data_IF_001632664712
#
_entry.id   IF_001632664712
#
_cell.length_a   1.000
_cell.length_b   1.000
_cell.length_c   1.000
_cell.angle_alpha   90.00
_cell.angle_beta   90.00
_cell.angle_gamma   90.00
#
_symmetry.space_group_name_H-M   'P 1'
#
loop_
_entity.id
_entity.type
_entity.pdbx_description
1 polymer ?
#
# COMPACT_ATOMS: atom_id res chain seq x y z
N UNK A 1 30.35 3.23 -5.20
CA UNK A 1 30.02 4.78 -4.40
C UNK A 1 28.76 4.26 -3.66
N UNK A 2 28.67 4.86 -2.36
CA UNK A 2 27.48 4.19 -1.26
C UNK A 2 26.55 5.59 -1.70
N UNK A 3 24.85 4.95 -1.94
CA UNK A 3 23.88 5.80 -2.23
C UNK A 3 23.72 6.11 -0.70
N UNK A 4 23.81 7.65 -0.70
CA UNK A 4 23.35 8.72 0.83
C UNK A 4 21.76 8.44 0.31
N UNK A 5 21.17 8.27 1.37
CA UNK A 5 19.50 8.13 1.51
C UNK A 5 19.02 9.24 3.04
N UNK A 6 18.55 10.17 2.16
CA UNK A 6 17.36 10.83 3.47
C UNK A 6 15.79 10.79 2.93
N UNK A 7 15.69 10.62 3.98
CA UNK A 7 13.70 10.01 3.81
C UNK A 7 13.31 11.49 4.47
N UNK A 8 12.10 12.02 3.29
CA UNK A 8 11.26 12.60 3.46
C UNK A 8 9.69 12.69 4.34
N UNK A 9 9.30 12.63 5.81
CA UNK A 9 8.32 12.16 6.32
C UNK A 9 7.31 13.30 6.21
N UNK A 10 6.09 13.24 5.58
CA UNK A 10 4.86 13.81 5.74
C UNK A 10 4.13 14.10 7.01
N UNK A 11 3.33 15.01 7.19
CA UNK A 11 2.49 15.48 8.62
C UNK A 11 1.89 14.19 8.95
N UNK A 12 1.53 13.75 8.29
CA UNK A 12 0.40 12.46 8.41
C UNK A 12 1.40 11.20 9.08
N UNK A 13 2.53 11.44 9.20
CA UNK A 13 3.41 10.55 9.86
C UNK A 13 3.38 10.85 11.01
N UNK A 14 3.43 11.51 11.39
CA UNK A 14 3.64 12.49 13.63
C UNK A 14 2.43 12.44 13.94
N UNK A 15 0.88 12.16 13.34
CA UNK A 15 -0.32 12.20 14.03
C UNK A 15 -0.88 10.84 14.39
N UNK A 16 -1.30 11.48 15.72
CA UNK A 16 -1.77 10.33 16.91
C UNK A 16 -2.70 9.32 15.86
N UNK A 17 -3.50 9.78 15.64
CA UNK A 17 -5.15 8.50 14.90
C UNK A 17 -4.43 7.79 13.77
N UNK A 18 -2.91 8.10 13.35
CA UNK A 18 -2.17 6.90 12.46
C UNK A 18 -1.22 6.24 12.88
N UNK A 19 -1.32 6.38 14.78
CA UNK A 19 -0.35 5.42 15.41
C UNK A 19 1.27 6.13 14.91
N UNK A 20 1.36 7.38 15.14
CA UNK A 20 2.56 7.69 14.93
C UNK A 20 3.53 6.58 13.77
N UNK A 21 3.36 6.53 12.52
CA UNK A 21 4.01 5.73 12.09
C UNK A 21 5.60 6.40 11.52
N UNK A 22 6.09 6.88 11.80
CA UNK A 22 7.11 7.76 11.87
C UNK A 22 8.27 6.72 12.85
N UNK A 23 7.60 6.31 13.95
CA UNK A 23 8.34 5.46 14.80
C UNK A 23 8.76 4.26 14.17
N UNK A 24 7.91 3.43 13.09
CA UNK A 24 8.81 2.54 12.53
C UNK A 24 9.88 2.82 11.26
N UNK A 25 10.02 3.53 10.71
CA UNK A 25 11.14 4.30 9.91
C UNK A 25 12.41 3.68 10.68
N UNK A 26 13.17 2.90 10.55
CA UNK A 26 14.47 2.82 10.77
C UNK A 26 15.37 3.69 11.04
N UNK A 27 15.56 3.95 12.17
CA UNK A 27 16.92 4.79 12.61
C UNK A 27 18.07 5.03 11.56
N UNK A 28 18.95 3.92 10.87
CA UNK A 28 20.22 4.34 10.27
C UNK A 28 20.04 5.27 8.76
N UNK A 29 18.24 5.99 8.60
CA UNK A 29 18.21 6.62 8.00
C UNK A 29 18.22 7.86 8.24
N UNK A 30 18.82 8.97 7.50
CA UNK A 30 18.47 10.23 8.02
C UNK A 30 17.08 11.03 7.39
N UNK A 31 16.70 10.84 8.26
CA UNK A 31 14.96 11.73 8.39
C UNK A 31 15.36 13.30 8.41
N UNK A 32 14.30 13.64 7.27
CA UNK A 32 14.76 15.22 7.16
C UNK A 32 13.42 15.95 7.13
N UNK A 33 12.31 15.27 8.14
CA UNK A 33 10.91 15.66 8.28
C UNK A 33 10.83 17.17 8.85
N UNK A 34 9.78 17.77 8.63
CA UNK A 34 9.06 18.83 9.02
C UNK A 34 8.22 18.52 10.34
N UNK A 35 8.76 18.86 11.78
CA UNK A 35 7.90 18.46 12.78
C UNK A 35 6.83 19.39 12.94
N UNK A 36 7.09 19.99 12.19
CA UNK A 36 5.72 22.11 12.64
C UNK A 36 4.25 21.12 12.72
N UNK A 37 3.97 22.41 13.24
CA UNK A 37 1.85 22.28 13.66
C UNK A 37 1.37 21.79 12.71
N UNK A 38 0.65 20.88 12.70
CA UNK A 38 -0.13 19.80 12.01
C UNK A 38 -1.66 20.47 12.06
N UNK A 39 -1.71 21.26 10.69
CA UNK A 39 -3.43 21.78 10.90
C UNK A 39 -4.19 20.53 10.90
N UNK A 40 -4.95 20.42 12.21
CA UNK A 40 -5.77 19.41 12.08
C UNK A 40 -6.79 19.56 11.18
N UNK A 41 -7.39 20.58 10.67
CA UNK A 41 -8.24 21.14 10.01
C UNK A 41 -8.43 21.12 8.37
N UNK A 42 -6.88 20.98 8.08
CA UNK A 42 -6.87 21.42 6.63
C UNK A 42 -5.73 20.81 5.68
N UNK A 43 -6.24 19.55 5.11
CA UNK A 43 -5.50 19.22 4.06
C UNK A 43 -4.46 19.71 3.21
N UNK A 44 -4.92 20.75 2.43
CA UNK A 44 -4.32 21.65 1.77
C UNK A 44 -3.13 22.28 2.18
N UNK A 45 -3.49 22.77 3.40
CA UNK A 45 -2.75 23.90 4.08
C UNK A 45 -1.31 22.90 5.18
N UNK A 46 -1.69 21.62 5.03
CA UNK A 46 -0.40 20.71 5.31
C UNK A 46 0.38 20.10 4.08
N UNK A 47 0.01 20.28 3.02
CA UNK A 47 -0.05 20.12 1.37
C UNK A 47 1.06 21.31 1.63
N UNK A 48 0.71 22.07 1.56
CA UNK A 48 1.34 23.62 1.01
C UNK A 48 2.29 23.62 1.96
N UNK A 49 2.30 23.95 3.55
CA UNK A 49 3.71 23.50 4.47
C UNK A 49 4.64 22.73 3.83
N UNK A 50 4.75 21.45 3.38
CA UNK A 50 4.80 20.12 3.22
C UNK A 50 6.03 20.61 2.02
N UNK A 51 5.45 21.19 0.76
CA UNK A 51 6.06 22.00 0.04
C UNK A 51 7.43 22.54 0.36
N UNK A 52 6.89 23.49 0.76
CA UNK A 52 7.98 24.68 1.28
C UNK A 52 9.17 23.92 2.17
N UNK A 53 8.57 23.47 2.83
CA UNK A 53 9.62 22.79 3.71
C UNK A 53 10.89 21.56 3.08
N UNK A 54 10.24 20.90 2.46
CA UNK A 54 10.72 19.97 1.24
C UNK A 54 11.60 20.72 0.54
N UNK A 55 11.14 21.58 -0.44
CA UNK A 55 12.19 22.21 -1.26
C UNK A 55 13.05 23.37 -0.53
N UNK A 56 12.82 23.97 1.09
CA UNK A 56 14.12 24.15 1.44
C UNK A 56 15.02 23.22 2.33
N UNK A 57 14.69 21.82 2.18
CA UNK A 57 15.11 20.40 2.84
C UNK A 57 16.15 20.05 1.24
N UNK A 58 15.64 20.05 0.33
CA UNK A 58 16.46 19.84 -1.66
C UNK A 58 17.47 20.93 -1.47
N UNK A 59 17.44 22.32 -1.67
CA UNK A 59 17.86 23.01 -1.79
C UNK A 59 19.35 23.07 -0.40
N UNK A 60 19.07 22.68 0.57
CA UNK A 60 19.98 22.76 1.19
C UNK A 60 21.31 21.43 1.26
N UNK A 61 20.54 20.14 0.48
CA UNK A 61 20.89 18.36 0.50
C UNK A 61 21.60 18.93 -1.33
N UNK A 62 21.10 19.01 -2.11
CA UNK A 62 21.39 19.82 -3.57
C UNK A 62 21.56 17.84 -3.78
N UNK A 63 20.18 16.92 -3.68
CA UNK A 63 20.11 15.35 -4.05
C UNK A 63 20.05 14.92 -5.54
N UNK A 64 20.96 14.07 -6.00
CA UNK A 64 21.20 13.54 -7.18
C UNK A 64 20.20 13.37 -8.01
N UNK A 65 18.80 12.72 -7.06
CA UNK A 65 17.47 11.89 -7.75
C UNK A 65 16.25 12.28 -6.44
N UNK A 66 15.39 12.20 -6.86
CA UNK A 66 14.20 12.05 -6.06
C UNK A 66 13.45 10.95 -6.62
N UNK A 67 12.90 9.93 -5.16
CA UNK A 67 12.30 8.92 -5.07
C UNK A 67 11.04 8.91 -4.83
N UNK A 68 10.06 8.72 -5.61
CA UNK A 68 8.43 8.77 -5.00
C UNK A 68 7.89 7.20 -5.02
N UNK A 69 6.83 6.56 -4.59
CA UNK A 69 6.53 5.30 -4.12
C UNK A 69 5.48 5.27 -4.09
N UNK A 70 4.43 4.65 -5.14
CA UNK A 70 3.29 4.45 -5.08
C UNK A 70 2.45 5.78 -5.75
N UNK A 71 1.27 6.19 -5.14
CA UNK A 71 0.07 7.11 -5.85
C UNK A 71 -0.87 7.98 -4.60
N UNK A 72 -0.10 7.86 -3.31
CA UNK A 72 -0.72 9.06 -2.31
C UNK A 72 -0.68 10.42 -3.05
N UNK A 73 -1.57 11.14 -2.63
CA UNK A 73 -1.76 12.16 -2.74
C UNK A 73 -0.63 13.27 -2.28
N UNK A 74 0.13 13.44 -0.92
CA UNK A 74 1.30 13.73 -0.54
C UNK A 74 2.76 13.28 -1.42
N UNK A 75 2.49 12.03 -2.22
CA UNK A 75 3.38 11.92 -2.94
C UNK A 75 3.86 12.90 -4.15
N UNK A 76 3.09 13.69 -4.47
CA UNK A 76 2.59 14.94 -5.99
C UNK A 76 3.67 15.82 -5.33
N UNK A 77 4.05 16.34 -3.91
CA UNK A 77 4.86 17.21 -3.22
C UNK A 77 6.21 16.90 -4.27
N UNK A 78 7.07 15.55 -3.91
CA UNK A 78 8.18 15.33 -4.68
C UNK A 78 8.35 15.38 -6.28
N UNK A 79 7.23 15.14 -7.33
CA UNK A 79 7.44 15.34 -8.79
C UNK A 79 7.31 17.18 -8.84
N UNK A 80 7.01 17.49 -7.94
CA UNK A 80 5.96 19.21 -8.32
C UNK A 80 7.93 19.95 -8.15
N UNK A 81 8.60 19.63 -6.79
CA UNK A 81 10.11 20.43 -6.72
C UNK A 81 10.97 19.55 -7.71
N UNK A 82 10.66 18.29 -8.15
CA UNK A 82 11.91 17.50 -8.84
C UNK A 82 11.47 18.48 -9.92
N UNK A 83 10.49 19.38 -11.00
CA UNK A 83 10.29 19.91 -12.11
C UNK A 83 10.76 21.39 -11.85
N UNK A 84 10.25 21.82 -10.82
CA UNK A 84 10.87 22.99 -10.26
C UNK A 84 12.24 23.44 -10.25
N UNK A 85 13.08 21.99 -9.81
CA UNK A 85 14.23 22.33 -9.49
C UNK A 85 15.45 21.30 -10.40
N UNK A 86 14.77 21.20 -11.23
CA UNK A 86 15.25 19.84 -12.71
C UNK A 86 15.90 19.02 -11.97
N UNK A 87 15.51 18.32 -11.04
CA UNK A 87 16.11 17.44 -10.57
C UNK A 87 15.24 15.89 -10.72
N UNK A 88 16.60 14.77 -11.83
CA UNK A 88 15.97 13.25 -11.96
C UNK A 88 14.55 12.96 -10.99
N UNK A 89 13.72 12.72 -11.54
CA UNK A 89 12.38 11.77 -10.29
C UNK A 89 12.43 10.23 -10.94
N UNK A 90 12.06 9.63 -10.10
CA UNK A 90 12.06 8.05 -10.23
C UNK A 90 10.86 7.90 -9.54
N UNK A 91 9.82 7.68 -10.18
CA UNK A 91 9.03 7.27 -9.78
C UNK A 91 8.43 4.91 -9.68
N UNK A 92 8.08 4.29 -8.36
CA UNK A 92 8.01 3.35 -8.24
C UNK A 92 6.12 3.16 -7.93
N UNK A 93 6.07 1.76 -8.95
CA UNK A 93 4.71 1.26 -8.74
C UNK A 93 3.44 2.27 -9.62
N UNK A 94 4.17 3.08 -10.49
CA UNK A 94 3.57 3.84 -11.47
C UNK A 94 2.72 2.71 -12.51
N UNK A 95 1.53 3.10 -13.28
CA UNK A 95 1.33 2.45 -14.68
C UNK A 95 -0.12 1.83 -14.04
N UNK A 96 0.05 1.00 -12.81
CA UNK A 96 -1.22 0.61 -11.86
C UNK A 96 -2.68 1.30 -12.15
N UNK A 97 -3.69 0.26 -12.20
CA UNK A 97 -5.12 0.84 -11.96
C UNK A 97 -5.56 0.71 -11.19
N UNK A 98 -6.65 1.54 -10.56
CA UNK A 98 -7.48 1.53 -9.18
C UNK A 98 -8.80 2.33 -9.12
N UNK A 99 -9.39 1.86 -10.49
CA UNK A 99 -10.58 2.54 -11.06
C UNK A 99 -11.57 3.31 -10.05
N UNK A 100 -11.63 2.69 -8.43
CA UNK A 100 -12.34 2.86 -7.42
C UNK A 100 -12.09 4.40 -6.56
N UNK A 101 -10.38 4.35 -6.41
CA UNK A 101 -9.98 5.41 -5.96
C UNK A 101 -9.48 6.85 -6.79
N UNK A 102 -8.98 8.06 -6.03
CA UNK A 102 -8.53 9.15 -6.71
C UNK A 102 -7.28 8.84 -6.59
N UNK A 103 -6.70 7.87 -6.49
CA UNK A 103 -5.24 7.56 -6.34
C UNK A 103 -4.75 7.28 -7.69
N UNK A 104 -5.69 7.00 -8.56
CA UNK A 104 -5.85 6.94 -9.98
C UNK A 104 -4.92 8.10 -10.67
N UNK A 105 -5.75 8.88 -10.48
CA UNK A 105 -5.59 10.02 -11.16
C UNK A 105 -4.15 10.78 -10.83
N UNK A 106 -3.79 10.66 -9.82
CA UNK A 106 -2.48 10.75 -8.69
C UNK A 106 -1.32 10.34 -9.34
N UNK A 107 -1.64 8.90 -9.66
CA UNK A 107 -0.62 8.21 -9.75
C UNK A 107 -0.21 8.28 -11.32
N UNK A 108 -1.12 8.85 -12.15
CA UNK A 108 -1.21 8.66 -13.75
C UNK A 108 -0.28 10.31 -13.75
N UNK A 109 -0.61 11.64 -12.94
CA UNK A 109 0.15 12.46 -12.86
C UNK A 109 1.43 12.45 -13.00
N UNK A 110 2.00 11.56 -11.61
CA UNK A 110 2.91 11.33 -10.92
C UNK A 110 3.87 10.76 -11.79
N UNK A 111 3.15 9.81 -12.63
CA UNK A 111 4.11 8.88 -13.66
C UNK A 111 4.32 9.91 -14.87
N UNK A 112 3.66 10.66 -15.01
CA UNK A 112 3.94 11.60 -16.04
C UNK A 112 4.80 12.80 -16.20
N UNK A 113 4.93 13.08 -14.53
CA UNK A 113 6.13 14.07 -13.98
C UNK A 113 7.67 13.54 -13.80
N UNK A 114 7.50 12.32 -13.96
CA UNK A 114 8.70 11.58 -13.34
C UNK A 114 9.50 11.28 -14.49
N UNK A 115 10.75 11.15 -14.73
CA UNK A 115 11.77 10.87 -15.80
C UNK A 115 12.14 9.48 -15.66
N UNK A 116 11.66 8.68 -15.10
CA UNK A 116 12.14 6.99 -14.54
C UNK A 116 11.38 6.18 -14.08
N UNK A 117 10.72 5.30 -14.37
CA UNK A 117 9.85 3.95 -13.95
C UNK A 117 10.43 2.97 -13.24
N UNK A 118 10.10 2.51 -11.62
CA UNK A 118 10.06 1.07 -11.47
C UNK A 118 8.79 0.71 -11.46
N UNK A 119 8.34 -0.34 -12.21
CA UNK A 119 7.03 -0.56 -12.36
C UNK A 119 7.05 -2.77 -11.89
N UNK A 120 5.44 -2.70 -11.26
CA UNK A 120 5.47 -3.96 -11.17
C UNK A 120 5.09 -5.07 -11.71
N UNK A 121 4.85 -4.57 -13.14
CA UNK A 121 4.40 -5.97 -13.92
C UNK A 121 4.23 -5.25 -15.44
N UNK A 122 4.74 -6.42 -16.61
CA UNK A 122 4.94 -6.01 -18.00
C UNK A 122 3.27 -5.08 -17.96
N UNK A 123 2.56 -5.50 -17.43
CA UNK A 123 0.80 -4.50 -17.75
C UNK A 123 1.32 -3.39 -17.27
N UNK A 124 1.85 -3.12 -16.37
CA UNK A 124 2.13 -1.61 -15.86
C UNK A 124 2.88 -0.85 -16.83
N UNK A 125 4.13 -1.69 -17.13
CA UNK A 125 5.23 -1.18 -18.17
C UNK A 125 4.22 -0.42 -19.77
N UNK A 126 3.23 -1.12 -20.25
CA UNK A 126 2.31 -1.26 -21.16
C UNK A 126 1.81 0.40 -21.00
N UNK A 127 0.85 0.07 -20.31
CA UNK A 127 0.07 1.34 -19.71
C UNK A 127 1.20 2.72 -19.91
N UNK A 128 2.48 2.54 -19.33
CA UNK A 128 3.05 4.05 -19.13
C UNK A 128 3.53 4.19 -20.71
N UNK A 129 3.85 3.20 -21.41
CA UNK A 129 4.13 3.06 -22.57
C UNK A 129 3.03 3.87 -23.61
N UNK A 130 2.01 3.50 -23.26
CA UNK A 130 0.21 4.02 -23.64
C UNK A 130 0.07 5.58 -23.38
N UNK A 131 0.72 5.75 -22.26
CA UNK A 131 1.15 7.50 -21.66
C UNK A 131 1.79 7.94 -22.51
N UNK A 132 2.47 7.22 -23.28
CA UNK A 132 3.66 8.20 -24.05
C UNK A 132 5.04 8.66 -23.29
N UNK A 133 5.23 7.70 -22.56
CA UNK A 133 6.41 6.92 -22.54
C UNK A 133 7.44 6.45 -22.80
N UNK A 134 8.93 7.14 -22.86
CA UNK A 134 9.66 6.16 -23.29
C UNK A 134 10.09 5.08 -22.68
N UNK A 135 10.23 3.44 -23.78
CA UNK A 135 10.30 2.57 -23.10
C UNK A 135 11.70 2.21 -22.46
N UNK A 136 12.85 2.83 -22.54
CA UNK A 136 13.80 3.08 -21.93
C UNK A 136 13.98 3.45 -20.72
N UNK A 137 13.06 4.08 -20.25
CA UNK A 137 12.65 4.63 -18.94
C UNK A 137 11.76 3.47 -18.01
N UNK A 138 11.95 2.73 -18.27
CA UNK A 138 10.44 1.65 -17.53
C UNK A 138 11.31 0.01 -17.30
N UNK A 139 11.78 0.17 -16.23
CA UNK A 139 11.88 -0.76 -16.09
C UNK A 139 11.30 -2.08 -14.70
N UNK A 140 10.91 -2.80 -15.27
CA UNK A 140 9.77 -4.29 -14.50
C UNK A 140 10.82 -5.13 -13.33
N UNK A 141 10.38 -4.60 -12.20
CA UNK A 141 10.93 -4.92 -11.10
C UNK A 141 10.12 -5.72 -10.19
N UNK A 142 9.12 -6.04 -9.92
CA UNK A 142 7.98 -6.34 -9.38
C UNK A 142 7.62 -5.47 -7.80
N UNK A 143 7.31 -6.31 -7.43
CA UNK A 143 7.38 -5.21 -6.35
C UNK A 143 7.83 -5.25 -4.89
N UNK A 144 9.14 -4.71 -4.71
CA UNK A 144 10.20 -4.89 -4.16
C UNK A 144 9.93 -5.24 -2.75
N UNK A 145 8.82 -4.53 -1.95
CA UNK A 145 8.66 -5.33 -0.76
C UNK A 145 8.37 -6.23 -0.48
N UNK A 146 8.05 -7.51 -1.61
CA UNK A 146 7.42 -9.16 -1.46
C UNK A 146 8.98 -9.64 -1.33
N UNK A 147 10.10 -9.43 -1.98
CA UNK A 147 11.28 -9.65 -1.62
C UNK A 147 11.93 -9.60 0.25
N UNK A 148 11.42 -8.67 0.55
CA UNK A 148 11.71 -8.73 1.75
C UNK A 148 10.66 -9.76 2.77
N UNK A 149 9.76 -9.88 2.63
CA UNK A 149 8.32 -11.14 2.96
C UNK A 149 9.34 -11.93 3.05
N UNK A 150 9.80 -12.72 1.65
CA UNK A 150 10.43 -13.83 1.19
C UNK A 150 11.31 -14.21 2.52
N UNK A 151 11.78 -13.39 3.19
CA UNK A 151 12.91 -13.52 4.04
C UNK A 151 12.88 -13.14 5.61
N UNK A 152 12.15 -12.63 5.58
CA UNK A 152 11.21 -12.10 6.81
C UNK A 152 10.99 -13.42 7.52
N UNK A 153 11.51 -13.31 8.84
CA UNK A 153 11.48 -14.17 10.26
C UNK A 153 10.44 -13.93 10.47
N UNK A 154 9.57 -14.46 10.61
CA UNK A 154 7.65 -14.05 10.70
C UNK A 154 7.24 -14.61 12.22
N UNK A 155 6.44 -13.79 12.90
CA UNK A 155 6.26 -13.71 14.36
C UNK A 155 5.63 -15.16 14.57
N UNK A 156 5.42 -15.44 15.53
CA UNK A 156 4.24 -17.10 15.81
C UNK A 156 3.45 -16.29 16.45
N UNK A 157 2.61 -17.39 16.19
CA UNK A 157 1.37 -17.12 17.31
C UNK A 157 1.65 -16.64 18.97
N UNK A 158 2.67 -17.34 19.47
CA UNK A 158 2.37 -17.07 21.14
C UNK A 158 3.41 -16.15 20.96
N UNK A 159 4.48 -15.18 20.11
CA UNK A 159 4.86 -13.80 19.79
C UNK A 159 3.73 -12.48 19.60
N UNK A 160 2.92 -13.09 18.82
CA UNK A 160 1.32 -12.18 19.22
C UNK A 160 0.71 -12.28 19.50
N UNK A 161 0.59 -13.34 20.26
CA UNK A 161 -0.34 -13.01 21.77
C UNK A 161 -0.05 -12.38 22.52
N UNK A 162 1.14 -12.85 23.20
CA UNK A 162 2.11 -12.09 23.57
C UNK A 162 2.05 -10.43 23.89
N UNK A 163 2.32 -10.09 22.89
CA UNK A 163 2.26 -8.33 22.14
C UNK A 163 0.71 -8.27 22.07
N UNK A 164 -0.15 -8.47 22.25
CA UNK A 164 -1.50 -7.90 21.63
C UNK A 164 -2.38 -8.29 22.52
N UNK A 165 -2.00 -8.95 23.69
CA UNK A 165 -2.50 -9.75 24.69
C UNK A 165 -4.21 -10.00 24.34
N UNK A 166 -3.45 -10.89 23.17
CA UNK A 166 -5.03 -11.88 21.94
C UNK A 166 -4.79 -13.18 21.66
N UNK A 167 -5.38 -13.91 21.42
CA UNK A 167 -5.64 -15.42 21.68
C UNK A 167 -5.42 -15.28 20.36
N UNK A 168 -4.51 -15.63 19.69
CA UNK A 168 -4.02 -16.00 18.31
C UNK A 168 -4.09 -17.53 17.74
N UNK A 169 -4.02 -18.70 19.09
CA UNK A 169 -4.25 -19.92 18.70
C UNK A 169 -5.59 -20.34 18.05
N UNK A 170 -6.79 -19.16 18.29
CA UNK A 170 -7.86 -19.25 17.82
C UNK A 170 -7.40 -18.52 16.30
N UNK A 171 -8.61 -19.79 15.60
CA UNK A 171 -8.52 -19.33 14.30
C UNK A 171 -9.34 -17.82 14.21
N UNK A 172 -8.64 -16.93 13.28
CA UNK A 172 -8.96 -15.72 12.90
C UNK A 172 -9.20 -15.01 11.56
N UNK A 173 -10.07 -13.96 10.66
CA UNK A 173 -9.96 -13.34 9.77
C UNK A 173 -9.23 -12.53 10.28
N UNK A 174 -8.47 -11.74 8.61
CA UNK A 174 -7.87 -10.09 9.11
C UNK A 174 -8.50 -9.61 8.25
N UNK A 175 -9.34 -8.50 8.49
CA UNK A 175 -9.91 -7.37 7.79
C UNK A 175 -9.30 -5.84 7.67
N UNK A 176 -9.07 -5.35 6.75
CA UNK A 176 -8.94 -4.26 6.22
C UNK A 176 -9.67 -3.65 5.18
N UNK A 177 -10.67 -2.60 6.26
CA UNK A 177 -11.80 -2.08 4.67
C UNK A 177 -11.17 -0.54 4.74
N UNK A 178 -11.01 -0.22 3.22
CA UNK A 178 -10.53 1.46 3.23
C UNK A 178 -11.78 2.37 2.29
N UNK A 179 -12.26 3.46 2.98
CA UNK A 179 -12.96 4.03 1.65
C UNK A 179 -12.82 4.15 0.44
N UNK A 180 -13.71 3.92 -0.56
CA UNK A 180 -13.74 4.33 -1.97
C UNK A 180 -14.36 5.52 -2.33
N UNK A 181 -13.32 6.05 -2.97
CA UNK A 181 -14.08 7.54 -3.25
C UNK A 181 -15.07 7.92 -4.25
N UNK A 182 -15.31 6.84 -5.16
CA UNK A 182 -16.50 7.08 -5.94
C UNK A 182 -17.54 6.02 -5.44
N UNK A 183 -17.81 5.38 -3.88
CA UNK A 183 -18.71 4.46 -3.53
C UNK A 183 -18.82 5.23 -2.14
N UNK A 184 -18.61 6.18 -1.63
CA UNK A 184 -18.07 6.88 -0.49
C UNK A 184 -20.12 7.13 0.54
N UNK A 185 -21.45 6.54 -0.49
CA UNK A 185 -22.52 5.93 -0.35
C UNK A 185 -22.60 4.89 0.54
N UNK A 186 -23.44 4.82 1.87
CA UNK A 186 -23.78 3.82 2.40
C UNK A 186 -22.80 3.02 3.08
N UNK A 187 -21.42 3.77 3.78
CA UNK A 187 -20.26 2.97 3.84
C UNK A 187 -20.42 2.28 5.25
N UNK A 188 -21.42 2.71 5.81
CA UNK A 188 -21.67 2.28 7.75
C UNK A 188 -22.90 0.55 7.20
N UNK A 189 -23.69 0.39 5.96
CA UNK A 189 -24.11 -0.45 5.46
C UNK A 189 -23.12 -1.37 5.21
N UNK A 190 -22.39 -1.22 4.34
CA UNK A 190 -21.56 -1.96 3.84
C UNK A 190 -20.60 -2.97 4.95
N UNK A 191 -19.79 -1.88 5.84
CA UNK A 191 -19.07 -2.43 7.17
C UNK A 191 -19.93 -3.17 7.66
N UNK A 192 -21.46 -3.16 8.19
CA UNK A 192 -21.85 -3.52 8.59
C UNK A 192 -22.56 -5.04 8.30
N UNK A 193 -22.52 -4.60 6.79
CA UNK A 193 -22.91 -6.15 5.89
C UNK A 193 -21.65 -7.17 6.21
N UNK A 194 -20.48 -6.70 5.91
CA UNK A 194 -19.67 -7.16 6.34
C UNK A 194 -18.98 -8.44 7.44
N UNK A 195 -19.51 -7.21 8.80
CA UNK A 195 -19.32 -7.90 10.26
C UNK A 195 -20.07 -8.85 10.09
N UNK A 196 -21.43 -8.43 9.72
CA UNK A 196 -22.71 -9.58 9.92
C UNK A 196 -22.08 -10.88 9.52
N UNK A 197 -21.55 -11.17 7.85
CA UNK A 197 -21.24 -12.31 7.61
C UNK A 197 -20.15 -12.83 7.84
N UNK A 198 -19.23 -12.10 8.52
CA UNK A 198 -18.14 -13.16 9.62
C UNK A 198 -18.93 -13.46 10.59
N UNK A 199 -19.42 -12.85 11.56
CA UNK A 199 -19.87 -13.44 13.33
C UNK A 199 -20.38 -14.55 12.99
N UNK A 200 -21.40 -14.99 11.92
CA UNK A 200 -21.82 -16.45 11.79
C UNK A 200 -20.75 -17.62 11.90
N UNK A 201 -19.55 -16.89 11.50
CA UNK A 201 -18.12 -17.74 11.76
C UNK A 201 -17.85 -18.33 12.93
N UNK A 202 -17.33 -19.45 12.91
CA UNK A 202 -16.66 -19.37 14.81
C UNK A 202 -15.34 -19.04 14.35
N UNK A 203 -14.81 -17.56 13.69
CA UNK A 203 -13.57 -17.05 13.59
C UNK A 203 -13.61 -15.71 14.86
N UNK A 204 -12.10 -15.49 15.08
CA UNK A 204 -12.03 -14.36 15.69
C UNK A 204 -11.74 -13.43 14.95
N UNK A 205 -11.76 -12.07 15.18
CA UNK A 205 -11.48 -11.09 13.78
C UNK A 205 -10.64 -10.03 14.54
N UNK A 206 -9.40 -9.89 13.71
CA UNK A 206 -8.12 -8.74 13.69
C UNK A 206 -8.67 -7.99 12.47
N UNK A 207 -8.98 -6.22 13.13
CA UNK A 207 -9.24 -5.58 12.18
C UNK A 207 -7.98 -4.71 12.13
N UNK A 208 -7.09 -4.26 10.99
CA UNK A 208 -6.31 -3.05 10.91
C UNK A 208 -7.36 -2.10 10.55
N UNK A 209 -6.88 -0.64 10.90
CA UNK A 209 -7.36 0.63 10.71
C UNK A 209 -7.17 1.28 8.98
N UNK A 210 -8.10 1.38 8.57
CA UNK A 210 -8.30 2.11 6.95
C UNK A 210 -7.02 3.13 7.37
N UNK A 211 -6.41 3.44 5.91
CA UNK A 211 -5.35 4.41 5.86
C UNK A 211 -6.36 5.95 5.67
N UNK A 212 -5.02 7.41 5.73
CA UNK A 212 -6.52 8.41 5.79
C UNK A 212 -6.85 9.06 4.84
N UNK A 213 -7.68 8.21 4.05
CA UNK A 213 -8.36 8.38 2.59
C UNK A 213 -9.88 9.19 2.98
N UNK A 214 -10.27 10.03 2.33
CA UNK A 214 -11.71 10.51 2.60
C UNK A 214 -12.64 9.82 3.36
N UNK A 215 -13.23 10.38 4.63
CA UNK A 215 -14.24 9.56 5.56
C UNK A 215 -13.77 8.19 6.57
N UNK A 216 -12.53 7.98 5.79
CA UNK A 216 -11.97 7.22 6.96
C UNK A 216 -12.56 7.16 8.57
N UNK A 217 -12.77 7.96 8.96
CA UNK A 217 -13.04 8.32 10.27
C UNK A 217 -14.38 7.66 10.87
N UNK A 218 -15.44 7.52 9.83
CA UNK A 218 -16.81 7.11 9.73
C UNK A 218 -16.51 5.10 10.11
N UNK A 219 -15.79 4.84 8.93
CA UNK A 219 -14.98 3.59 9.25
C UNK A 219 -14.78 3.32 10.72
N UNK A 220 -13.67 3.94 10.95
CA UNK A 220 -13.09 4.12 12.73
C UNK A 220 -13.73 4.07 13.94
N UNK A 221 -15.08 4.79 13.82
CA UNK A 221 -16.01 5.44 14.54
C UNK A 221 -17.12 4.18 14.51
N UNK A 222 -17.21 3.33 13.22
CA UNK A 222 -18.07 2.59 13.36
C UNK A 222 -17.63 0.76 13.55
N UNK A 223 -16.50 0.83 13.76
CA UNK A 223 -15.77 -0.81 13.78
C UNK A 223 -15.33 -0.41 15.40
N UNK A 224 -15.09 0.47 15.79
CA UNK A 224 -14.96 1.21 17.49
C UNK A 224 -16.65 0.99 18.39
N UNK A 225 -17.49 1.20 18.14
CA UNK A 225 -18.86 1.12 18.15
C UNK A 225 -19.10 -0.20 18.23
N UNK A 226 -18.60 -0.95 16.82
CA UNK A 226 -19.23 -2.22 17.14
C UNK A 226 -18.25 -3.45 17.13
N UNK A 227 -17.15 -3.43 17.71
CA UNK A 227 -16.34 -4.23 18.02
C UNK A 227 -15.20 -4.27 19.33
N UNK A 228 -14.97 -2.85 19.54
CA UNK A 228 -13.84 -2.55 20.90
C UNK A 228 -14.77 -3.12 22.17
N UNK A 229 -13.62 -3.60 22.54
CA UNK A 229 -13.87 -4.61 24.18
C UNK A 229 -15.09 -5.91 24.18
N UNK A 230 -14.96 -6.10 22.51
CA UNK A 230 -16.12 -7.49 22.20
C UNK A 230 -14.77 -8.75 22.44
N UNK A 231 -14.94 -9.99 22.64
CA UNK A 231 -14.97 -11.21 23.09
C UNK A 231 -14.73 -11.53 21.54
N UNK A 232 -12.90 -11.95 21.20
CA UNK A 232 -12.59 -12.74 19.93
C UNK A 232 -12.49 -11.29 18.92
N UNK A 233 -12.44 -10.21 19.23
CA UNK A 233 -12.37 -9.44 18.30
C UNK A 233 -10.96 -8.02 18.80
N UNK A 234 -10.00 -7.71 17.98
CA UNK A 234 -8.71 -7.19 18.19
C UNK A 234 -8.53 -5.69 16.93
N UNK A 235 -8.84 -4.98 17.36
CA UNK A 235 -8.87 -3.88 17.04
C UNK A 235 -6.94 -2.60 16.59
N UNK A 236 -6.55 -2.66 15.43
CA UNK A 236 -4.83 -2.39 15.21
C UNK A 236 -4.84 -1.26 14.79
N UNK A 237 -4.51 -0.22 15.59
CA UNK A 237 -4.34 1.41 14.50
C UNK A 237 -3.11 1.13 13.75
N UNK A 238 -2.16 0.95 14.07
CA UNK A 238 -0.39 0.35 13.25
C UNK A 238 0.01 -0.72 13.98
N UNK A 239 0.22 -1.64 12.88
CA UNK A 239 0.76 -2.85 13.70
C UNK A 239 2.65 -2.64 12.99
N UNK A 240 2.89 -1.96 12.24
CA UNK A 240 4.39 -1.74 11.62
C UNK A 240 4.54 -3.12 10.49
N UNK A 241 5.49 -2.98 9.73
CA UNK A 241 5.55 -4.21 8.57
C UNK A 241 5.01 -5.36 9.19
N UNK A 242 6.30 -5.90 9.78
CA UNK A 242 6.67 -7.39 10.62
C UNK A 242 5.43 -7.86 11.10
N UNK A 243 4.70 -7.06 12.17
CA UNK A 243 3.85 -7.35 12.44
C UNK A 243 2.38 -7.85 12.00
N UNK A 244 2.35 -6.93 10.84
CA UNK A 244 1.19 -6.54 9.87
C UNK A 244 1.36 -7.84 9.05
N UNK A 245 2.42 -8.23 8.65
CA UNK A 245 3.00 -9.69 7.41
C UNK A 245 2.59 -10.70 8.09
N UNK A 246 2.72 -11.03 9.28
CA UNK A 246 3.40 -12.43 10.57
C UNK A 246 1.35 -12.10 10.44
N UNK A 247 0.50 -10.88 10.92
CA UNK A 247 -0.86 -11.41 11.13
C UNK A 247 -1.33 -11.65 9.71
N UNK A 248 -1.21 -11.30 8.32
CA UNK A 248 -1.33 -12.07 7.43
C UNK A 248 -1.17 -13.63 7.47
N UNK A 249 0.15 -13.77 7.58
CA UNK A 249 0.39 -14.94 7.46
C UNK A 249 -0.02 -16.22 7.98
N UNK A 250 -0.28 -15.69 9.25
CA UNK A 250 -1.22 -16.75 10.64
C UNK A 250 -2.87 -16.41 10.48
N UNK A 251 -3.53 -15.61 9.31
CA UNK A 251 -4.99 -15.19 9.44
C UNK A 251 -5.27 -16.84 8.49
N UNK A 252 -6.76 -16.63 8.74
CA UNK A 252 -7.30 -17.93 8.04
C UNK A 252 -7.67 -17.67 6.36
N UNK A 253 -8.13 -16.30 6.47
CA UNK A 253 -8.28 -15.54 5.47
C UNK A 253 -8.26 -14.10 5.52
N UNK A 254 -7.62 -13.18 4.33
CA UNK A 254 -7.87 -11.56 4.48
C UNK A 254 -9.11 -11.45 3.81
N UNK A 255 -9.79 -10.36 4.14
CA UNK A 255 -11.22 -9.39 3.71
C UNK A 255 -11.10 -8.35 4.04
N UNK A 256 -11.75 -7.26 3.03
CA UNK A 256 -12.06 -6.36 2.82
C UNK A 256 -11.55 -6.03 1.65
N UNK A 257 -10.62 -4.87 1.63
CA UNK A 257 -10.57 -3.96 -0.04
C UNK A 257 -9.39 -3.45 -0.09
N UNK A 258 -8.27 -4.33 0.91
CA UNK A 258 -7.20 -3.76 0.87
C UNK A 258 -5.96 -3.92 -0.50
N UNK A 259 -5.04 -3.02 -1.00
CA UNK A 259 -4.62 -3.99 -1.39
C UNK A 259 -3.63 -4.78 -1.44
N UNK A 260 -2.97 -5.01 -0.33
CA UNK A 260 -2.13 -5.87 0.72
C UNK A 260 -3.24 -7.26 0.48
N UNK A 261 -4.57 -7.72 0.41
CA UNK A 261 -5.29 -8.93 0.04
C UNK A 261 -4.70 -8.97 -1.48
N UNK A 262 -4.59 -8.16 -2.20
CA UNK A 262 -3.92 -8.56 -3.40
C UNK A 262 -2.78 -9.02 -4.20
N UNK A 263 -1.77 -8.00 -3.09
CA UNK A 263 -0.16 -8.12 -3.94
C UNK A 263 0.30 -8.97 -2.41
N UNK A 264 0.45 -8.86 -0.79
CA UNK A 264 1.25 -10.02 0.11
C UNK A 264 0.48 -11.40 0.32
N UNK A 265 -0.99 -10.77 -0.16
CA UNK A 265 -1.62 -11.96 0.63
C UNK A 265 -1.11 -13.48 0.02
N UNK A 266 -0.83 -13.06 -1.88
CA UNK A 266 -0.25 -13.99 -2.60
C UNK A 266 1.15 -14.63 -2.68
N UNK A 267 1.85 -13.74 -2.17
CA UNK A 267 3.05 -14.15 -1.78
C UNK A 267 3.34 -15.22 -0.70
N UNK A 268 2.60 -14.99 0.26
CA UNK A 268 2.36 -15.36 1.69
C UNK A 268 1.07 -16.47 1.54
N UNK A 269 0.74 -16.73 0.46
CA UNK A 269 0.13 -18.24 -0.06
C UNK A 269 -1.20 -18.01 0.97
N UNK A 270 -1.77 -16.71 1.27
CA UNK A 270 -3.32 -16.65 2.26
C UNK A 270 -4.47 -16.23 1.42
N UNK A 271 -5.91 -16.84 1.57
CA UNK A 271 -6.76 -16.84 0.78
C UNK A 271 -7.49 -15.44 0.99
N UNK A 272 -7.56 -14.76 0.22
CA UNK A 272 -8.48 -13.13 -0.22
C UNK A 272 -9.64 -12.87 -0.48
N UNK A 273 -10.24 -12.38 0.46
CA UNK A 273 -11.85 -11.70 0.03
C UNK A 273 -11.89 -10.41 -0.09
N UNK A 274 -11.57 -10.02 -1.56
CA UNK A 274 -11.86 -8.77 -2.14
C UNK A 274 -12.99 -8.21 -2.27
N UNK A 275 -14.07 -7.61 -1.68
CA UNK A 275 -14.96 -6.87 -1.49
C UNK A 275 -15.31 -5.52 -2.08
N UNK A 276 -15.74 -5.25 -3.12
CA UNK A 276 -16.21 -4.27 -3.77
C UNK A 276 -15.62 -3.93 -4.98
N UNK A 277 -15.23 -2.24 -5.67
CA UNK A 277 -14.53 -2.18 -6.36
C UNK A 277 -13.52 -1.45 -6.65
N UNK A 278 -12.95 -1.14 -4.87
CA UNK A 278 -11.59 -0.63 -4.77
C UNK A 278 -10.13 -0.97 -5.70
N UNK A 279 -10.52 -2.35 -5.80
CA UNK A 279 -9.20 -2.73 -6.53
C UNK A 279 -9.46 -3.51 -7.97
N UNK A 280 -11.06 -2.80 -8.84
CA UNK A 280 -10.85 -3.13 -10.03
C UNK A 280 -9.94 -2.41 -10.99
N UNK A 281 -9.34 -3.12 -11.89
CA UNK A 281 -8.62 -2.89 -12.94
C UNK A 281 -6.70 -3.19 -12.33
N UNK A 282 -6.78 -3.90 -10.97
CA UNK A 282 -5.80 -4.49 -11.08
C UNK A 282 -5.62 -6.25 -11.53
N UNK A 283 -4.48 -6.44 -11.65
CA UNK A 283 -4.14 -7.82 -11.38
C UNK A 283 -4.79 -8.70 -10.60
N UNK A 284 -6.11 -9.96 -11.05
CA UNK A 284 -6.32 -10.28 -9.59
C UNK A 284 -5.62 -11.87 -9.52
N UNK A 285 -4.78 -12.32 -8.03
CA UNK A 285 -4.35 -13.81 -7.97
C UNK A 285 -4.92 -14.72 -8.18
N UNK A 286 -4.71 -15.77 -8.56
CA UNK A 286 -5.76 -17.26 -7.90
C UNK A 286 -6.16 -17.24 -6.32
N UNK A 287 -5.55 -16.78 -5.34
CA UNK A 287 -5.60 -17.05 -3.88
C UNK A 287 -6.80 -15.83 -3.84
N UNK A 288 -7.00 -14.80 -4.39
CA UNK A 288 -8.32 -13.60 -4.53
C UNK A 288 -9.21 -13.63 -4.85
N UNK A 289 -10.22 -13.55 -3.96
CA UNK A 289 -12.06 -14.29 -4.42
C UNK A 289 -12.44 -12.76 -4.16
N UNK A 290 -13.07 -12.20 -5.68
CA UNK A 290 -13.86 -11.15 -5.47
C UNK A 290 -15.36 -11.15 -5.38
N UNK A 291 -15.70 -10.28 -4.86
CA UNK A 291 -17.54 -10.57 -4.50
C UNK A 291 -18.07 -8.96 -4.08
N UNK A 292 -19.76 -8.54 -4.89
CA UNK A 292 -20.22 -7.87 -4.57
C UNK A 292 -20.73 -7.43 -3.12
N UNK A 293 -21.04 -5.90 -2.50
CA UNK A 293 -21.79 -5.99 -1.17
C UNK A 293 -23.27 -6.62 -1.38
N UNK A 294 -23.18 -7.93 -1.09
CA UNK A 294 -24.33 -8.70 -1.35
C UNK A 294 -23.75 -9.97 -0.22
N UNK A 295 -25.10 -9.85 1.31
CA UNK A 295 -24.46 -11.18 1.88
C UNK A 295 -24.88 -12.46 1.37
N UNK A 296 -25.20 -12.73 1.25
CA UNK A 296 -25.22 -14.28 0.40
C UNK A 296 -24.05 -14.66 -0.62
N UNK A 297 -23.60 -13.99 -1.49
CA UNK A 297 -22.40 -13.31 -2.42
C UNK A 297 -20.92 -13.94 -1.38
N UNK A 298 -20.85 -12.35 -0.55
CA UNK A 298 -19.76 -12.49 0.83
C UNK A 298 -20.03 -14.29 1.49
N UNK A 299 -21.23 -14.56 2.03
CA UNK A 299 -20.99 -15.62 2.67
C UNK A 299 -20.64 -16.70 1.81
N UNK A 300 -21.28 -17.28 0.89
CA UNK A 300 -20.44 -18.12 -0.11
C UNK A 300 -19.12 -17.76 -0.27
N UNK A 301 -18.30 -16.92 -0.64
CA UNK A 301 -17.39 -16.52 -0.73
C UNK A 301 -16.28 -17.01 0.09
N UNK A 302 -16.70 -16.60 1.48
CA UNK A 302 -16.21 -16.72 2.73
C UNK A 302 -15.71 -18.58 2.90
N UNK A 303 -16.92 -19.13 2.33
CA UNK A 303 -16.69 -20.46 2.56
C UNK A 303 -15.66 -21.30 1.53
N UNK A 304 -15.64 -20.31 -0.05
CA UNK A 304 -14.78 -21.02 -0.51
C UNK A 304 -13.50 -20.44 -0.34
N UNK A 305 -13.22 -19.42 0.20
CA UNK A 305 -11.58 -18.84 0.81
C UNK A 305 -11.20 -19.57 1.96
N UNK A 306 -11.99 -20.34 2.84
CA UNK A 306 -12.03 -21.13 3.65
C UNK A 306 -11.52 -22.62 3.73
N UNK A 307 -12.10 -23.22 2.53
CA UNK A 307 -12.26 -24.54 1.85
C UNK A 307 -10.68 -24.69 1.90
N UNK A 308 -10.45 -26.13 2.55
CA UNK A 308 -9.08 -26.88 2.61
C UNK A 308 -8.65 -26.99 1.04
N UNK A 309 -9.57 -27.59 0.51
CA UNK A 309 -9.03 -27.87 -1.46
C UNK A 309 -8.39 -26.44 -1.87
N UNK A 310 -9.15 -25.24 -1.94
CA UNK A 310 -8.79 -24.03 -2.18
C UNK A 310 -7.33 -23.62 -1.74
N UNK A 311 -7.42 -23.83 -0.33
CA UNK A 311 -6.09 -23.20 0.25
C UNK A 311 -4.88 -24.27 -0.13
N UNK A 312 -5.10 -25.52 -0.32
CA UNK A 312 -4.18 -26.76 -1.17
C UNK A 312 -3.39 -26.31 -2.33
N UNK A 313 -4.78 -25.95 -3.21
CA UNK A 313 -4.15 -25.01 -4.30
C UNK A 313 -3.56 -23.87 -4.39
N UNK A 314 -3.37 -22.96 -3.17
CA UNK A 314 -2.45 -21.62 -3.11
C UNK A 314 -0.95 -22.60 -2.65
N UNK A 315 -0.51 -23.82 -2.40
CA UNK A 315 0.53 -23.98 -2.18
C UNK A 315 1.63 -23.75 -3.24
N UNK A 316 1.49 -24.12 -4.86
CA UNK A 316 1.55 -23.58 -5.92
C UNK A 316 1.18 -22.60 -6.66
N UNK A 317 0.62 -21.49 -5.59
CA UNK A 317 0.65 -20.24 -6.62
C UNK A 317 1.96 -19.37 -7.00
N UNK A 318 1.90 -18.96 -8.48
CA UNK A 318 2.91 -17.60 -8.48
C UNK A 318 2.34 -16.06 -8.48
N UNK A 319 2.68 -15.65 -7.64
CA UNK A 319 2.30 -14.23 -7.26
C UNK A 319 2.34 -13.31 -8.80
N UNK A 320 1.81 -12.47 -9.21
CA UNK A 320 1.94 -11.73 -10.93
C UNK A 320 2.92 -11.04 -10.46
N UNK A 321 2.89 -9.91 -9.28
CA UNK A 321 3.54 -9.03 -8.33
C UNK A 321 4.95 -9.17 -8.19
N UNK A 322 5.02 -10.88 -8.04
CA UNK A 322 6.42 -11.09 -8.19
C UNK A 322 7.38 -10.90 -9.00
N UNK A 323 9.17 -10.62 -9.46
CA UNK A 323 10.00 -10.56 -10.83
C UNK A 323 11.03 -11.31 -9.76
N UNK A 324 11.75 -11.61 -10.93
CA UNK A 324 12.96 -12.48 -10.26
C UNK A 324 14.34 -10.68 -10.29
N UNK A 325 13.74 -9.60 -10.37
CA UNK A 325 14.96 -8.50 -10.13
C UNK A 325 15.14 -8.67 -8.86
N UNK A 326 16.90 -8.65 -8.75
CA UNK A 326 18.15 -8.35 -7.88
C UNK A 326 17.87 -7.00 -7.20
N UNK A 327 17.05 -6.65 -5.95
CA UNK A 327 17.43 -5.64 -5.38
C UNK A 327 18.80 -4.93 -4.99
N UNK A 328 19.83 -5.68 -5.19
CA UNK A 328 21.05 -5.86 -5.31
C UNK A 328 21.59 -5.21 -6.16
N UNK A 329 20.99 -5.06 -7.31
CA UNK A 329 21.50 -4.41 -8.30
C UNK A 329 20.62 -2.91 -8.70
N UNK A 330 19.89 -2.47 -8.21
CA UNK A 330 19.41 -1.30 -7.77
C UNK A 330 20.35 -0.04 -7.86
N UNK A 331 20.96 -0.22 -6.95
CA UNK A 331 22.38 1.12 -6.91
C UNK A 331 23.16 0.81 -8.44
N UNK A 332 23.60 -0.40 -8.93
CA UNK A 332 24.46 0.05 -10.04
C UNK A 332 23.40 0.57 -11.57
N UNK A 333 21.98 0.16 -11.31
CA UNK A 333 21.40 0.52 -12.25
C UNK A 333 20.65 2.19 -12.08
N UNK A 334 20.86 2.45 -10.78
CA UNK A 334 20.06 4.02 -10.67
C UNK A 334 21.87 5.14 -11.32
N UNK A 335 22.50 4.52 -10.68
CA UNK A 335 24.07 4.96 -11.27
C UNK A 335 23.89 5.04 -12.89
N UNK A 336 24.13 4.24 -13.48
CA UNK A 336 23.63 4.23 -14.85
C UNK A 336 22.49 4.99 -15.03
N UNK A 337 21.41 4.71 -14.46
CA UNK A 337 20.72 5.96 -15.33
C UNK A 337 20.90 7.64 -15.36
N UNK A 338 21.46 7.50 -14.05
CA UNK A 338 21.86 9.23 -13.95
C UNK A 338 23.34 9.67 -14.71
N UNK A 339 23.58 8.91 -15.32
CA UNK A 339 24.99 9.40 -16.44
C UNK A 339 24.46 9.60 -17.92
N UNK A 340 23.22 9.15 -18.09
CA UNK A 340 22.06 9.34 -18.97
C UNK A 340 22.01 10.95 -19.32
N UNK A 341 22.67 12.23 -20.62
CA UNK A 341 22.35 13.31 -20.28
C UNK A 341 20.99 13.27 -21.11
N UNK A 342 20.56 12.55 -21.63
CA UNK A 342 18.96 12.68 -21.91
C UNK A 342 17.95 12.34 -20.52
N UNK A 343 18.12 12.35 -19.62
CA UNK A 343 17.75 11.94 -18.32
C UNK A 343 16.41 12.93 -18.17
N UNK A 344 16.93 13.81 -18.14
CA UNK A 344 15.46 15.25 -17.49
C UNK A 344 14.77 15.65 -19.19
N UNK A 345 15.61 15.23 -20.33
CA UNK A 345 15.27 15.46 -21.29
C UNK A 345 14.15 14.43 -21.90
N UNK A 346 12.70 14.99 -21.45
CA UNK A 346 11.84 13.72 -21.89
C UNK A 346 10.96 14.08 -22.60
N UNK A 347 10.98 13.18 -23.61
CA UNK A 347 9.53 13.59 -24.60
C UNK A 347 8.91 12.52 -24.71
N UNK A 348 7.60 13.25 -25.42
CA UNK A 348 6.47 12.66 -25.67
C UNK A 348 6.37 11.74 -26.34
N UNK A 349 6.01 9.89 -26.64
CA UNK A 349 6.58 9.14 -27.63
C UNK A 349 5.05 8.75 -28.31
N UNK A 350 5.10 9.34 -29.56
CA UNK A 350 3.72 9.25 -30.47
C UNK A 350 3.44 7.45 -30.39
N UNK A 351 2.84 7.01 -31.23
CA UNK A 351 2.34 5.39 -31.35
C UNK A 351 2.16 5.13 -32.84
#
# INVERSE_FOLDING_TARGET
>A
KKIKTFIYLSSDHYEKKFGYSYKFVDKKFNIISNKTQISKKNKIENFTRDIFALRKKIKAIQPDFIVVLGDRYEMLIGPIISIQQQIPLFHFYGGAVTEGSADELVRHAISKMSHYHFVATNNYKKRLIQLGEEKWRIIVTGVLSLNNIKKEKFLTKKELSNFYNFNFFNPYALLTYHPTTHELQNLRSKIQLILKSIKNKKLNLVVTYPNSDHKHETIIKFIEKNLKNKKGNLLIKNCGYKRYISLVKNSEFMIGNSSSGIVESATLKVPSLNIGSRQKGKIIPKNVVSCKYNEKDILRNIEKVHNKTFKKKLKKLKNPYENNFKISNMPKIILKILKNKNLLKKKFKDF
#
